data_IF_729319810236
#
_entry.id   IF_729319810236
#
_cell.length_a   1.000
_cell.length_b   1.000
_cell.length_c   1.000
_cell.angle_alpha   90.00
_cell.angle_beta   90.00
_cell.angle_gamma   90.00
#
_symmetry.space_group_name_H-M   'P 1'
#
loop_
_entity.id
_entity.type
_entity.pdbx_description
1 polymer ?
#
# COMPACT_ATOMS: atom_id res chain seq x y z
N UNK A 1 -0.92 -36.84 38.12
CA UNK A 1 0.52 -37.17 39.35
C UNK A 1 1.36 -38.30 38.91
N UNK A 2 2.93 -37.43 38.99
CA UNK A 2 4.40 -37.62 38.74
C UNK A 2 4.62 -36.43 39.10
N UNK A 3 5.01 -36.44 40.29
CA UNK A 3 5.85 -35.60 40.90
C UNK A 3 7.13 -36.76 40.86
N UNK A 4 8.11 -36.19 40.33
CA UNK A 4 9.19 -36.82 40.59
C UNK A 4 9.83 -37.18 41.65
N UNK A 5 10.57 -38.58 42.28
CA UNK A 5 10.65 -38.67 43.45
C UNK A 5 12.00 -37.68 43.56
N UNK A 6 11.52 -36.98 44.95
CA UNK A 6 12.38 -35.58 45.33
C UNK A 6 14.12 -36.50 45.16
N UNK A 7 14.04 -37.40 46.07
CA UNK A 7 15.62 -38.37 45.93
C UNK A 7 15.93 -38.35 44.86
N UNK A 8 15.71 -39.15 43.67
CA UNK A 8 16.18 -38.54 42.70
C UNK A 8 16.03 -36.97 41.90
N UNK A 9 15.27 -36.52 42.08
CA UNK A 9 16.18 -34.89 41.82
C UNK A 9 16.93 -34.44 42.41
N UNK A 10 17.45 -34.74 44.08
CA UNK A 10 18.42 -33.92 44.18
C UNK A 10 19.76 -34.76 43.83
N UNK A 11 19.61 -36.29 43.69
CA UNK A 11 20.57 -36.56 43.06
C UNK A 11 21.26 -36.37 41.59
N UNK A 12 19.77 -35.89 40.63
CA UNK A 12 20.48 -35.36 39.39
C UNK A 12 20.50 -33.58 39.53
N UNK A 13 20.25 -33.19 40.81
CA UNK A 13 20.61 -31.85 41.16
C UNK A 13 22.35 -31.81 41.58
N UNK A 14 23.17 -32.62 41.96
CA UNK A 14 23.90 -32.73 42.92
C UNK A 14 24.83 -33.29 41.62
N UNK A 15 24.31 -33.91 40.49
CA UNK A 15 25.34 -34.48 39.41
C UNK A 15 25.19 -33.33 38.21
N UNK A 16 24.33 -32.42 38.10
CA UNK A 16 24.59 -31.50 37.66
C UNK A 16 24.99 -29.97 37.86
N UNK A 17 25.13 -30.06 38.90
CA UNK A 17 26.22 -29.17 39.70
C UNK A 17 28.01 -29.58 39.45
N UNK A 18 28.20 -30.99 39.50
CA UNK A 18 29.68 -31.02 39.36
C UNK A 18 29.87 -30.97 38.16
N UNK A 19 28.90 -30.98 37.04
CA UNK A 19 29.33 -31.02 35.56
C UNK A 19 28.96 -29.40 35.53
N UNK A 20 28.03 -28.50 36.10
CA UNK A 20 28.23 -27.11 35.80
C UNK A 20 29.01 -26.90 36.20
N UNK A 21 29.93 -27.18 37.26
CA UNK A 21 31.11 -26.31 37.80
C UNK A 21 32.66 -26.99 36.78
N UNK A 22 32.35 -27.81 36.18
CA UNK A 22 33.86 -28.48 35.41
C UNK A 22 33.22 -27.61 34.13
N UNK A 23 32.06 -27.51 33.58
CA UNK A 23 32.19 -26.76 32.38
C UNK A 23 33.01 -25.27 32.74
N UNK A 24 32.22 -24.75 33.65
CA UNK A 24 32.85 -23.46 33.87
C UNK A 24 33.99 -23.35 34.30
N UNK A 25 35.04 -23.91 34.63
CA UNK A 25 36.16 -24.40 35.09
C UNK A 25 37.02 -24.28 33.87
N UNK A 26 36.34 -24.91 32.79
CA UNK A 26 37.17 -25.39 31.53
C UNK A 26 36.75 -24.31 30.38
N UNK A 27 36.47 -22.53 31.22
CA UNK A 27 36.25 -21.82 30.38
C UNK A 27 34.91 -21.33 29.63
N UNK A 28 33.66 -22.45 30.55
CA UNK A 28 31.89 -22.24 29.77
C UNK A 28 32.08 -22.43 28.45
N UNK A 29 30.83 -22.14 27.95
CA UNK A 29 30.90 -22.40 26.53
C UNK A 29 31.82 -21.54 25.36
N UNK A 30 31.75 -22.33 24.51
CA UNK A 30 32.91 -22.22 23.06
C UNK A 30 32.05 -21.63 22.22
N UNK A 31 31.80 -20.42 21.44
CA UNK A 31 30.87 -20.32 20.42
C UNK A 31 32.08 -19.82 18.88
N UNK A 32 31.51 -20.92 18.27
CA UNK A 32 32.65 -20.74 16.70
C UNK A 32 31.55 -20.27 15.88
N UNK A 33 32.02 -19.33 15.31
CA UNK A 33 31.49 -18.81 14.12
C UNK A 33 32.10 -19.23 12.85
N UNK A 34 31.98 -20.36 12.06
CA UNK A 34 32.13 -20.60 10.98
C UNK A 34 32.67 -19.72 10.02
N UNK A 35 31.97 -18.41 9.81
CA UNK A 35 32.01 -17.79 8.80
C UNK A 35 30.99 -16.58 9.73
N UNK A 36 31.16 -15.00 8.56
CA UNK A 36 30.55 -13.67 9.17
C UNK A 36 29.35 -13.67 8.79
N UNK A 37 28.17 -13.80 9.44
CA UNK A 37 26.74 -12.86 8.09
C UNK A 37 27.35 -11.44 7.77
N UNK A 38 26.45 -10.85 6.62
CA UNK A 38 26.10 -9.79 6.30
C UNK A 38 25.60 -9.33 7.18
N UNK A 39 24.85 -9.32 8.25
CA UNK A 39 24.47 -8.90 9.46
C UNK A 39 25.07 -8.96 10.20
N UNK A 40 25.91 -7.58 11.98
CA UNK A 40 26.58 -7.96 12.35
C UNK A 40 25.39 -8.27 13.21
N UNK A 41 24.08 -8.30 13.61
CA UNK A 41 23.34 -8.69 14.07
C UNK A 41 22.71 -9.95 14.36
N UNK A 42 23.24 -10.91 13.56
CA UNK A 42 23.42 -12.24 13.29
C UNK A 42 24.57 -12.87 14.17
N UNK A 43 25.44 -12.14 13.48
CA UNK A 43 26.63 -12.78 14.42
C UNK A 43 26.33 -12.59 16.22
N UNK A 44 26.25 -11.33 16.39
CA UNK A 44 25.89 -11.01 17.65
C UNK A 44 24.82 -11.54 18.33
N UNK A 45 23.91 -12.33 17.79
CA UNK A 45 23.03 -13.41 18.68
C UNK A 45 23.97 -14.77 18.84
N UNK A 46 24.70 -15.15 17.76
CA UNK A 46 25.34 -16.56 17.41
C UNK A 46 26.46 -16.07 19.19
N UNK A 47 27.14 -14.84 19.08
CA UNK A 47 27.75 -14.86 20.41
C UNK A 47 27.44 -14.75 21.75
N UNK A 48 26.26 -14.12 21.81
CA UNK A 48 25.42 -13.72 22.83
C UNK A 48 24.60 -15.17 23.30
N UNK A 49 25.18 -16.65 22.72
CA UNK A 49 24.60 -17.71 23.37
C UNK A 49 25.94 -18.57 24.54
N UNK A 50 26.68 -17.64 24.45
CA UNK A 50 27.85 -17.74 25.61
C UNK A 50 27.90 -16.65 26.44
N UNK A 51 28.19 -17.24 27.53
CA UNK A 51 28.43 -15.82 28.67
C UNK A 51 27.46 -15.15 29.34
N UNK A 52 26.04 -15.92 29.21
CA UNK A 52 24.99 -15.61 29.84
C UNK A 52 24.68 -15.79 31.39
N UNK A 53 24.39 -14.67 31.72
CA UNK A 53 23.51 -14.11 33.78
C UNK A 53 25.34 -14.18 33.66
N UNK A 54 26.52 -13.96 33.49
CA UNK A 54 27.90 -13.53 34.18
C UNK A 54 28.38 -15.11 34.05
N UNK A 55 28.07 -16.18 33.21
CA UNK A 55 28.88 -17.01 33.20
C UNK A 55 30.18 -17.04 32.17
N UNK A 56 31.52 -17.88 32.68
CA UNK A 56 32.74 -17.94 31.84
C UNK A 56 31.86 -18.21 30.26
N UNK A 57 32.54 -18.25 29.12
CA UNK A 57 32.09 -18.33 27.92
C UNK A 57 33.45 -17.29 26.77
N UNK A 58 33.19 -18.06 25.81
CA UNK A 58 34.37 -17.91 24.67
C UNK A 58 33.45 -17.28 23.27
N UNK A 59 33.90 -16.55 22.43
CA UNK A 59 33.34 -17.01 21.06
C UNK A 59 34.72 -16.75 20.14
N UNK A 60 34.42 -17.24 19.11
CA UNK A 60 35.67 -17.14 17.85
C UNK A 60 35.29 -17.38 16.59
N UNK A 61 35.24 -16.02 15.88
CA UNK A 61 34.54 -16.43 14.11
C UNK A 61 35.78 -16.63 13.35
N UNK A 62 35.65 -17.05 12.30
CA UNK A 62 36.50 -17.84 11.36
C UNK A 62 35.82 -17.10 10.20
N UNK A 63 37.05 -16.89 9.15
CA UNK A 63 36.90 -16.25 7.77
C UNK A 63 37.55 -16.42 7.00
N UNK A 64 37.19 -17.39 5.90
CA UNK A 64 38.05 -16.89 4.28
C UNK A 64 38.25 -16.17 3.37
N UNK A 65 38.91 -15.83 3.07
CA UNK A 65 38.75 -15.34 1.53
C UNK A 65 37.80 -15.34 0.66
N UNK A 66 37.32 -16.72 0.07
CA UNK A 66 36.41 -17.29 -0.79
C UNK A 66 34.92 -17.04 0.19
N UNK A 67 35.12 -16.74 1.67
CA UNK A 67 33.66 -16.49 1.65
C UNK A 67 32.64 -15.06 1.06
N UNK A 68 31.17 -15.25 1.57
CA UNK A 68 30.32 -14.88 0.51
C UNK A 68 30.64 -13.13 1.05
N UNK A 69 30.67 -13.05 2.14
CA UNK A 69 31.06 -11.72 3.04
C UNK A 69 32.74 -11.20 2.18
N UNK A 70 33.43 -12.17 2.46
CA UNK A 70 35.01 -11.62 1.90
C UNK A 70 34.68 -11.50 -0.02
N UNK A 71 34.03 -12.28 -0.92
CA UNK A 71 33.66 -11.66 -2.36
C UNK A 71 32.96 -10.40 -2.50
N UNK A 72 32.08 -10.07 -2.03
CA UNK A 72 31.59 -9.10 -2.21
C UNK A 72 32.16 -7.55 -1.60
N UNK A 73 33.18 -7.71 -0.79
CA UNK A 73 34.33 -6.52 -0.67
C UNK A 73 35.82 -6.73 -0.78
N UNK A 74 36.16 -7.58 -0.39
CA UNK A 74 37.76 -7.90 -0.67
C UNK A 74 37.86 -8.20 -2.35
N UNK A 75 37.46 -6.95 -2.88
CA UNK A 75 38.24 -6.41 -4.29
C UNK A 75 39.15 -7.11 -4.59
N UNK A 76 39.69 -7.79 -5.78
CA UNK A 76 41.07 -8.37 -6.47
C UNK A 76 42.13 -7.69 -5.72
N UNK A 77 42.28 -6.53 -5.78
CA UNK A 77 43.62 -5.47 -5.16
C UNK A 77 43.64 -5.82 -3.49
N UNK A 78 42.53 -6.18 -3.12
CA UNK A 78 42.69 -6.67 -1.09
C UNK A 78 43.33 -7.92 -1.42
N UNK A 79 42.87 -8.53 -1.87
CA UNK A 79 43.46 -10.30 -2.09
C UNK A 79 44.73 -10.39 -2.42
N UNK A 80 45.39 -9.37 -3.71
CA UNK A 80 46.54 -9.67 -3.87
C UNK A 80 47.97 -8.61 -3.03
N UNK A 81 46.57 -7.59 -2.39
CA UNK A 81 47.69 -7.35 -1.44
C UNK A 81 48.42 -7.90 0.32
N UNK A 82 47.22 -9.00 0.39
CA UNK A 82 47.33 -10.01 1.72
C UNK A 82 48.90 -11.25 1.11
N UNK A 83 48.43 -11.31 -0.08
CA UNK A 83 49.46 -12.41 -0.74
C UNK A 83 50.72 -11.57 -1.09
N UNK A 84 50.78 -10.73 -1.59
CA UNK A 84 52.23 -9.81 -1.36
C UNK A 84 53.10 -9.99 -0.11
N UNK A 85 52.54 -9.24 1.37
CA UNK A 85 52.27 -9.38 2.31
C UNK A 85 53.33 -10.64 2.77
N UNK A 86 53.16 -11.46 1.90
CA UNK A 86 54.48 -12.95 2.40
C UNK A 86 53.50 -14.18 3.00
N UNK A 87 52.21 -13.95 3.21
CA UNK A 87 51.26 -15.08 4.71
C UNK A 87 51.34 -16.68 3.79
N UNK A 88 52.01 -17.01 4.48
CA UNK A 88 52.09 -18.39 4.12
C UNK A 88 51.10 -18.95 3.81
N UNK A 89 50.36 -20.32 3.58
CA UNK A 89 49.60 -21.30 3.78
C UNK A 89 49.13 -22.31 4.65
N UNK A 90 48.40 -22.14 5.35
CA UNK A 90 48.07 -22.67 6.69
C UNK A 90 48.66 -21.63 7.90
N UNK A 91 48.83 -20.64 7.76
CA UNK A 91 48.97 -19.40 9.01
C UNK A 91 47.54 -18.88 8.90
N UNK A 92 47.43 -18.38 10.42
CA UNK A 92 46.30 -18.03 10.66
C UNK A 92 46.58 -16.30 10.61
N UNK A 93 45.35 -15.45 10.28
CA UNK A 93 46.09 -14.34 10.18
C UNK A 93 45.18 -13.83 11.52
N UNK A 94 45.84 -13.01 12.44
CA UNK A 94 45.16 -12.37 13.31
C UNK A 94 45.99 -11.10 13.48
N UNK A 95 45.55 -10.14 13.06
CA UNK A 95 45.89 -8.73 13.15
C UNK A 95 44.63 -7.89 13.46
N UNK A 96 44.15 -6.55 14.08
CA UNK A 96 43.16 -5.77 14.74
C UNK A 96 42.90 -5.08 13.19
N UNK A 97 43.66 -4.68 12.41
CA UNK A 97 43.11 -4.22 11.19
C UNK A 97 42.05 -5.08 10.30
N UNK A 98 42.55 -6.15 10.37
CA UNK A 98 41.82 -7.05 9.44
C UNK A 98 40.36 -7.49 10.13
N UNK A 99 40.35 -7.54 11.30
CA UNK A 99 38.63 -7.65 12.47
C UNK A 99 38.39 -5.78 11.88
N UNK A 100 38.75 -4.75 11.96
CA UNK A 100 37.92 -3.41 11.54
C UNK A 100 37.77 -3.70 10.32
N UNK A 101 38.07 -3.97 9.46
CA UNK A 101 38.28 -3.78 7.65
C UNK A 101 36.99 -4.87 7.49
N UNK A 102 36.73 -6.09 8.55
CA UNK A 102 35.58 -6.87 8.31
C UNK A 102 34.30 -6.20 8.85
N UNK A 103 34.85 -5.60 9.93
CA UNK A 103 33.23 -4.61 10.46
C UNK A 103 32.83 -3.61 9.44
N UNK A 104 33.76 -3.22 9.14
CA UNK A 104 33.13 -1.82 8.11
C UNK A 104 32.73 -2.20 6.65
N UNK A 105 32.51 -3.40 6.47
CA UNK A 105 32.43 -3.98 5.43
C UNK A 105 30.58 -4.57 5.86
N UNK A 106 30.78 -5.25 6.65
CA UNK A 106 29.32 -5.45 7.53
C UNK A 106 28.91 -4.21 7.44
N UNK A 107 28.89 -3.74 8.16
CA UNK A 107 28.34 -1.26 8.23
C UNK A 107 27.70 -1.66 6.87
N UNK A 108 28.79 -1.75 5.38
CA UNK A 108 28.52 -0.91 4.21
C UNK A 108 27.80 -2.18 3.57
N UNK A 109 27.04 -3.41 3.52
CA UNK A 109 26.17 -4.36 3.48
C UNK A 109 24.81 -4.18 4.36
N UNK A 110 25.03 -3.96 5.45
CA UNK A 110 24.03 -3.01 6.08
C UNK A 110 23.84 -1.81 5.81
N UNK A 111 24.56 -1.17 5.44
CA UNK A 111 23.96 0.56 4.48
C UNK A 111 23.39 0.01 3.61
N UNK A 112 23.70 -0.80 2.24
CA UNK A 112 23.31 -0.77 1.01
C UNK A 112 22.13 -1.82 1.04
N UNK A 113 22.17 -2.62 2.16
CA UNK A 113 20.54 -3.78 2.01
C UNK A 113 19.55 -2.69 2.97
N UNK A 114 19.92 -1.59 3.72
CA UNK A 114 19.26 -0.35 4.53
C UNK A 114 18.57 0.93 3.35
N UNK A 115 19.41 0.93 2.38
CA UNK A 115 19.27 1.99 1.77
C UNK A 115 18.15 1.00 0.17
N UNK A 116 18.22 0.06 -0.06
CA UNK A 116 17.42 -0.66 -0.60
C UNK A 116 15.78 -0.92 0.10
N UNK A 117 15.69 -1.22 0.88
CA UNK A 117 14.69 -1.32 1.68
C UNK A 117 14.10 -0.43 1.93
N UNK A 118 14.60 1.37 2.79
CA UNK A 118 14.77 2.68 2.17
C UNK A 118 13.44 2.86 1.34
N UNK A 119 13.95 2.36 -0.38
CA UNK A 119 13.44 2.77 -1.48
C UNK A 119 11.90 1.99 -1.40
N UNK A 120 11.96 0.95 -0.91
CA UNK A 120 11.19 -0.11 -0.58
C UNK A 120 9.61 0.15 0.47
N UNK A 121 10.41 1.13 0.97
CA UNK A 121 9.45 1.49 2.02
C UNK A 121 8.80 2.75 1.45
N UNK A 122 9.55 3.17 0.82
CA UNK A 122 9.04 5.05 0.25
C UNK A 122 7.73 4.48 -0.70
N UNK A 123 8.07 3.54 -1.49
CA UNK A 123 6.63 2.96 -2.27
C UNK A 123 5.75 2.57 -1.52
N UNK A 124 5.98 1.98 -0.49
CA UNK A 124 4.40 1.11 0.34
C UNK A 124 4.15 2.29 1.17
N UNK A 125 4.91 3.81 1.38
CA UNK A 125 4.27 4.82 2.50
C UNK A 125 2.82 5.13 1.34
N UNK A 126 3.34 6.11 -0.36
CA UNK A 126 2.26 5.89 -0.77
C UNK A 126 1.07 5.10 -0.91
N UNK A 127 1.16 3.43 -1.16
CA UNK A 127 0.08 2.60 -0.65
C UNK A 127 -0.72 2.55 0.09
N UNK A 128 -0.07 2.96 1.65
CA UNK A 128 -0.39 2.68 2.51
C UNK A 128 -0.78 4.65 3.17
N UNK A 129 -0.56 5.42 2.30
CA UNK A 129 -1.57 6.38 2.56
C UNK A 129 -3.01 6.36 1.56
N UNK A 130 -2.72 6.33 0.63
CA UNK A 130 -4.14 5.73 -0.05
C UNK A 130 -4.61 4.86 0.56
N UNK A 131 -4.45 3.76 0.79
CA UNK A 131 -5.09 2.76 1.35
C UNK A 131 -5.95 3.62 2.91
N UNK A 132 -5.00 4.35 3.63
CA UNK A 132 -5.80 4.64 4.99
C UNK A 132 -6.87 6.06 4.37
N UNK A 133 -6.98 6.69 3.73
CA UNK A 133 -7.89 7.25 2.88
C UNK A 133 -9.44 6.80 2.57
N UNK A 134 -8.98 5.53 1.60
CA UNK A 134 -10.04 4.57 0.96
C UNK A 134 -10.74 3.82 2.76
N UNK A 135 -9.80 3.40 3.33
CA UNK A 135 -10.44 2.57 4.44
C UNK A 135 -11.39 3.30 5.52
N UNK A 136 -10.45 4.95 5.86
CA UNK A 136 -11.40 5.86 6.72
C UNK A 136 -12.51 6.25 6.09
N UNK A 137 -12.71 6.57 4.71
CA UNK A 137 -14.04 6.62 3.87
C UNK A 137 -14.79 5.09 4.04
N UNK A 138 -14.55 4.21 4.04
CA UNK A 138 -14.80 3.31 3.51
C UNK A 138 -15.69 2.62 4.94
N UNK A 139 -15.05 2.89 6.32
CA UNK A 139 -15.41 2.47 7.54
C UNK A 139 -16.71 4.23 7.73
N UNK A 140 -16.56 5.03 7.49
CA UNK A 140 -17.39 5.91 7.83
C UNK A 140 -18.91 5.81 6.86
N UNK A 141 -18.66 5.10 5.99
CA UNK A 141 -20.00 4.86 5.07
C UNK A 141 -20.96 3.74 5.94
N UNK A 142 -20.01 2.98 6.40
CA UNK A 142 -20.14 1.78 7.05
C UNK A 142 -20.95 2.06 8.71
N UNK A 143 -20.50 3.37 9.15
CA UNK A 143 -20.96 3.39 10.42
C UNK A 143 -22.11 4.14 10.61
N UNK A 144 -22.76 5.09 9.50
CA UNK A 144 -23.98 5.79 9.05
C UNK A 144 -24.87 4.99 8.61
N UNK A 145 -25.86 5.08 8.96
CA UNK A 145 -27.30 4.71 8.73
C UNK A 145 -27.42 5.30 7.00
N UNK A 146 -27.39 6.38 6.57
CA UNK A 146 -27.69 6.84 5.69
C UNK A 146 -26.50 7.58 5.13
N UNK A 147 -26.43 7.84 3.45
CA UNK A 147 -25.08 8.45 3.39
C UNK A 147 -26.02 9.30 1.89
N UNK A 148 -27.58 9.81 1.99
CA UNK A 148 -28.21 10.77 1.21
C UNK A 148 -27.30 11.90 0.97
N UNK A 149 -27.14 12.59 1.84
CA UNK A 149 -26.19 13.68 1.58
C UNK A 149 -24.81 13.71 0.79
N UNK A 150 -24.45 12.77 1.35
CA UNK A 150 -22.80 12.36 0.33
C UNK A 150 -23.50 11.87 -1.13
N UNK A 151 -24.59 11.40 -1.37
CA UNK A 151 -25.07 10.88 -2.86
C UNK A 151 -25.61 12.48 -3.85
N UNK A 152 -26.24 13.42 -3.14
CA UNK A 152 -26.92 14.55 -3.37
C UNK A 152 -25.73 15.15 -3.85
N UNK A 153 -24.49 15.81 -2.97
CA UNK A 153 -23.02 16.22 -3.06
C UNK A 153 -22.61 15.62 -4.62
N UNK A 154 -22.33 14.30 -4.35
CA UNK A 154 -21.71 13.57 -5.54
C UNK A 154 -22.26 13.66 -7.00
N UNK A 155 -24.19 13.91 -6.55
CA UNK A 155 -24.38 13.76 -7.77
C UNK A 155 -24.27 15.41 -8.73
N UNK A 156 -24.59 16.59 -7.67
CA UNK A 156 -24.26 17.94 -8.39
C UNK A 156 -23.50 17.96 -8.87
N UNK A 157 -22.11 17.42 -8.03
CA UNK A 157 -20.68 17.53 -8.47
C UNK A 157 -20.68 17.28 -9.84
N UNK A 158 -20.80 15.92 -10.08
CA UNK A 158 -21.46 15.19 -11.06
C UNK A 158 -21.71 15.43 -12.58
N UNK A 159 -22.81 16.24 -12.29
CA UNK A 159 -23.94 16.54 -13.21
C UNK A 159 -23.16 18.10 -13.70
N UNK A 160 -22.80 18.92 -12.46
CA UNK A 160 -22.04 20.08 -13.17
C UNK A 160 -20.64 19.61 -13.53
N UNK A 161 -19.67 18.78 -13.36
CA UNK A 161 -19.38 18.29 -14.30
C UNK A 161 -19.15 18.07 -15.87
N UNK A 162 -20.10 17.06 -15.41
CA UNK A 162 -20.85 16.56 -17.01
C UNK A 162 -21.39 17.85 -17.98
N UNK A 163 -22.38 18.76 -17.71
CA UNK A 163 -22.50 19.66 -17.98
C UNK A 163 -21.62 20.93 -18.95
N UNK A 164 -20.35 20.61 -18.14
CA UNK A 164 -19.62 21.50 -18.30
C UNK A 164 -18.46 21.00 -19.17
N UNK A 165 -18.38 20.14 -20.12
CA UNK A 165 -17.79 19.30 -20.68
C UNK A 165 -18.84 19.62 -22.26
N UNK A 166 -20.05 19.98 -22.39
CA UNK A 166 -20.95 20.40 -23.35
C UNK A 166 -21.37 22.07 -23.65
N UNK A 167 -21.36 22.49 -22.19
CA UNK A 167 -22.05 23.80 -21.99
C UNK A 167 -20.75 24.61 -21.36
N UNK A 168 -19.69 25.05 -21.96
CA UNK A 168 -18.58 25.80 -20.93
C UNK A 168 -19.31 26.95 -20.00
N UNK A 169 -18.49 26.79 -18.56
CA UNK A 169 -18.91 27.82 -18.27
C UNK A 169 -18.88 29.20 -18.76
N UNK A 170 -20.28 30.01 -18.68
CA UNK A 170 -19.78 32.10 -19.23
C UNK A 170 -19.70 31.61 -19.99
N UNK A 171 -20.26 30.21 -21.49
CA UNK A 171 -20.05 30.82 -22.79
C UNK A 171 -21.49 31.53 -23.38
N UNK A 172 -20.89 31.59 -24.70
CA UNK A 172 -22.51 32.16 -25.39
C UNK A 172 -23.44 30.69 -26.03
N UNK A 173 -24.23 30.88 -26.63
CA UNK A 173 -25.13 29.71 -26.59
C UNK A 173 -24.72 29.06 -28.43
N UNK A 174 -23.71 29.67 -28.77
CA UNK A 174 -23.62 28.73 -30.39
C UNK A 174 -22.04 28.02 -29.62
N UNK A 175 -21.45 27.99 -28.19
CA UNK A 175 -20.50 27.25 -28.51
C UNK A 175 -20.78 25.91 -27.28
N UNK A 176 -22.57 25.69 -27.37
CA UNK A 176 -22.95 25.12 -26.59
C UNK A 176 -23.52 23.71 -27.62
N UNK A 177 -23.24 22.45 -26.88
CA UNK A 177 -23.40 21.04 -27.70
C UNK A 177 -24.71 20.17 -26.98
N UNK A 178 -25.83 20.87 -27.26
CA UNK A 178 -27.16 20.07 -26.69
C UNK A 178 -27.33 19.24 -26.99
N UNK A 179 -27.42 18.49 -28.27
CA UNK A 179 -27.84 17.03 -28.49
C UNK A 179 -26.76 16.10 -28.06
N UNK A 180 -26.05 16.58 -28.29
CA UNK A 180 -24.62 15.70 -27.61
C UNK A 180 -25.04 15.38 -25.86
N UNK A 181 -25.20 16.78 -25.05
CA UNK A 181 -25.66 16.79 -23.12
C UNK A 181 -26.94 15.85 -23.32
N UNK A 182 -27.69 16.01 -24.42
CA UNK A 182 -28.47 15.14 -23.91
C UNK A 182 -28.68 13.63 -24.21
N UNK A 183 -28.08 13.24 -25.32
CA UNK A 183 -27.48 11.86 -25.28
C UNK A 183 -26.75 11.14 -23.75
N UNK A 184 -25.68 12.59 -23.56
CA UNK A 184 -24.83 12.39 -22.36
C UNK A 184 -25.70 12.03 -21.49
N UNK A 185 -26.54 12.97 -20.95
CA UNK A 185 -27.79 12.73 -19.86
C UNK A 185 -28.51 11.24 -19.82
N UNK A 186 -29.18 10.49 -20.82
CA UNK A 186 -29.94 9.85 -20.98
C UNK A 186 -28.94 8.73 -20.83
N UNK A 187 -27.46 8.38 -21.39
CA UNK A 187 -26.67 7.55 -20.98
C UNK A 187 -25.86 7.30 -19.55
N UNK A 188 -26.19 8.17 -18.93
CA UNK A 188 -25.47 8.75 -17.54
C UNK A 188 -26.45 8.76 -16.23
N UNK A 189 -27.68 9.15 -16.90
CA UNK A 189 -28.72 9.13 -15.67
C UNK A 189 -29.83 8.36 -15.79
N UNK A 190 -30.24 8.07 -17.00
CA UNK A 190 -31.22 7.29 -17.76
C UNK A 190 -32.15 8.20 -17.95
N UNK A 191 -32.30 9.97 -18.04
CA UNK A 191 -33.56 10.54 -18.25
C UNK A 191 -33.16 11.10 -19.87
N UNK A 192 -34.45 10.96 -20.65
CA UNK A 192 -34.52 11.81 -21.46
C UNK A 192 -34.72 13.02 -21.21
N UNK A 193 -34.40 14.21 -21.69
CA UNK A 193 -34.55 15.87 -21.47
C UNK A 193 -34.67 16.09 -22.53
N UNK A 194 -35.49 16.81 -22.97
CA UNK A 194 -35.25 17.43 -24.57
C UNK A 194 -35.40 19.00 -24.36
N UNK A 195 -33.44 19.34 -23.69
CA UNK A 195 -33.17 20.44 -23.27
C UNK A 195 -33.37 21.29 -24.83
N UNK A 196 -32.93 20.64 -26.00
CA UNK A 196 -32.89 21.83 -27.12
C UNK A 196 -34.73 22.29 -27.38
N UNK A 197 -35.68 21.56 -26.95
CA UNK A 197 -36.69 21.85 -26.88
C UNK A 197 -36.77 23.37 -25.92
N UNK A 198 -36.63 22.89 -24.81
CA UNK A 198 -36.53 23.91 -24.02
C UNK A 198 -35.80 25.26 -24.53
N UNK A 199 -34.79 25.14 -24.93
CA UNK A 199 -34.22 26.29 -25.37
C UNK A 199 -35.01 27.19 -26.98
N UNK A 200 -35.61 26.01 -27.45
CA UNK A 200 -36.06 26.84 -28.67
C UNK A 200 -37.92 27.46 -27.76
N UNK A 201 -38.19 27.02 -26.96
CA UNK A 201 -39.71 27.40 -26.59
C UNK A 201 -39.55 28.69 -25.42
N UNK A 202 -38.38 28.96 -24.61
CA UNK A 202 -37.78 30.19 -24.00
C UNK A 202 -36.69 30.46 -24.28
N UNK A 203 -36.23 31.43 -25.30
CA UNK A 203 -34.88 32.29 -25.33
C UNK A 203 -34.53 33.38 -24.48
N UNK A 204 -35.24 33.55 -23.34
CA UNK A 204 -34.64 33.90 -21.79
C UNK A 204 -33.90 32.64 -20.80
N UNK A 205 -34.16 31.63 -21.29
CA UNK A 205 -33.37 29.89 -20.37
C UNK A 205 -32.02 30.32 -20.61
N UNK A 206 -31.18 31.34 -20.48
CA UNK A 206 -29.49 31.42 -20.51
C UNK A 206 -29.33 30.28 -19.57
N UNK A 207 -27.65 30.20 -19.43
CA UNK A 207 -26.81 29.15 -18.94
C UNK A 207 -27.15 28.21 -17.14
N UNK A 208 -27.26 29.59 -16.67
CA UNK A 208 -27.42 29.59 -14.77
C UNK A 208 -28.62 29.05 -14.68
N UNK A 209 -30.18 29.25 -15.40
CA UNK A 209 -31.14 28.83 -15.03
C UNK A 209 -31.49 27.30 -15.93
N UNK A 210 -30.64 26.80 -17.16
CA UNK A 210 -30.72 25.80 -17.65
C UNK A 210 -30.12 24.91 -16.99
N UNK A 211 -28.96 24.77 -16.28
CA UNK A 211 -28.28 23.99 -15.35
C UNK A 211 -29.10 23.59 -13.70
N UNK A 212 -29.80 24.98 -13.44
CA UNK A 212 -30.77 24.80 -12.64
C UNK A 212 -31.95 23.68 -12.90
N UNK A 213 -32.18 23.74 -14.10
CA UNK A 213 -33.83 23.05 -14.70
C UNK A 213 -33.27 21.34 -14.76
N UNK A 214 -32.06 21.47 -15.37
CA UNK A 214 -31.36 19.97 -15.77
C UNK A 214 -31.84 19.06 -14.18
N UNK A 215 -30.69 20.00 -13.62
CA UNK A 215 -30.66 19.46 -11.89
C UNK A 215 -31.92 19.13 -11.18
N UNK A 216 -32.77 19.99 -11.48
CA UNK A 216 -34.16 20.32 -10.63
C UNK A 216 -34.85 18.55 -11.17
N UNK A 217 -34.91 18.46 -12.63
CA UNK A 217 -35.18 17.42 -13.36
C UNK A 217 -34.92 15.93 -12.66
N UNK A 218 -33.34 15.99 -13.27
CA UNK A 218 -32.83 14.58 -12.27
C UNK A 218 -33.06 14.57 -10.86
N UNK A 219 -32.81 15.73 -10.37
CA UNK A 219 -33.29 15.25 -8.50
C UNK A 219 -34.80 14.63 -8.29
N UNK A 220 -35.75 15.27 -9.51
CA UNK A 220 -37.21 15.09 -9.08
C UNK A 220 -38.01 13.67 -9.23
N UNK A 221 -37.18 13.23 -10.56
CA UNK A 221 -36.69 11.83 -11.30
C UNK A 221 -36.40 10.51 -10.33
N UNK A 222 -35.32 11.34 -9.83
CA UNK A 222 -34.66 10.58 -8.11
C UNK A 222 -35.87 10.58 -7.20
N UNK A 223 -36.29 11.40 -6.48
CA UNK A 223 -37.25 12.07 -5.37
C UNK A 223 -38.54 10.90 -6.05
N UNK A 224 -39.00 10.79 -7.14
CA UNK A 224 -40.01 9.86 -7.43
C UNK A 224 -39.85 8.60 -7.42
N UNK A 225 -38.69 7.86 -7.69
CA UNK A 225 -38.28 6.59 -7.22
C UNK A 225 -37.70 6.10 -5.90
N UNK A 226 -38.00 7.11 -5.01
CA UNK A 226 -37.76 7.26 -3.53
C UNK A 226 -39.05 6.91 -2.97
N UNK A 227 -39.87 7.70 -3.62
CA UNK A 227 -41.27 7.59 -3.47
C UNK A 227 -41.94 6.15 -3.66
N UNK A 228 -41.56 5.90 -4.59
CA UNK A 228 -42.24 4.49 -5.20
C UNK A 228 -41.86 3.27 -4.05
N UNK A 229 -40.12 3.02 -4.24
CA UNK A 229 -39.87 2.10 -3.68
C UNK A 229 -39.62 2.18 -1.96
N UNK A 230 -39.58 3.24 -1.74
CA UNK A 230 -39.74 3.84 -0.12
C UNK A 230 -38.14 4.33 0.67
N UNK A 231 -38.23 5.40 1.56
CA UNK A 231 -36.90 5.37 1.78
C UNK A 231 -35.64 4.82 2.57
N UNK A 232 -36.57 3.60 3.34
CA UNK A 232 -35.41 2.87 3.87
C UNK A 232 -34.79 1.85 3.22
N UNK A 233 -35.55 1.38 2.20
CA UNK A 233 -34.74 0.41 0.95
C UNK A 233 -33.97 1.51 0.55
N UNK A 234 -34.53 2.66 0.06
CA UNK A 234 -33.23 3.48 -1.01
C UNK A 234 -32.20 3.78 -0.43
N UNK A 235 -32.22 4.03 0.89
CA UNK A 235 -30.88 4.51 1.75
C UNK A 235 -29.85 3.13 1.75
N UNK A 236 -30.61 1.89 1.92
CA UNK A 236 -29.97 1.01 2.04
C UNK A 236 -28.93 0.11 0.85
N UNK A 237 -29.63 0.55 -0.14
CA UNK A 237 -29.42 0.66 -1.69
C UNK A 237 -28.33 1.18 -2.20
N UNK A 238 -28.44 3.07 -1.77
CA UNK A 238 -27.37 3.69 -2.19
C UNK A 238 -26.24 3.18 -1.63
N UNK A 239 -26.10 2.79 0.27
CA UNK A 239 -25.04 2.54 0.75
C UNK A 239 -23.90 1.07 0.22
N UNK A 240 -24.87 0.07 -0.23
CA UNK A 240 -24.41 -1.04 -1.06
C UNK A 240 -24.04 -0.69 -2.05
N UNK A 241 -24.61 -0.14 -2.48
CA UNK A 241 -24.13 0.09 -4.07
C UNK A 241 -22.81 1.33 -3.81
N UNK A 242 -22.28 1.89 -3.24
CA UNK A 242 -21.58 3.08 -2.69
C UNK A 242 -19.55 2.11 -2.39
N UNK A 243 -20.31 1.38 -1.58
CA UNK A 243 -19.35 -0.06 -0.65
C UNK A 243 -18.81 -0.77 -1.78
N UNK A 244 -19.82 -1.37 -2.80
CA UNK A 244 -19.58 -2.07 -4.15
C UNK A 244 -18.57 -1.72 -4.85
N UNK A 245 -18.91 -0.16 -5.38
CA UNK A 245 -17.98 0.47 -6.18
C UNK A 245 -16.80 0.47 -5.68
N UNK A 246 -16.96 1.10 -4.74
CA UNK A 246 -15.58 1.69 -3.69
C UNK A 246 -14.56 0.63 -3.92
N UNK A 247 -14.92 -0.91 -3.05
CA UNK A 247 -14.12 -2.30 -3.00
C UNK A 247 -14.14 -2.77 -4.57
N UNK A 248 -15.03 -2.79 -5.77
CA UNK A 248 -14.38 -3.25 -7.08
C UNK A 248 -13.85 -2.10 -7.53
N UNK A 249 -13.53 -0.84 -7.34
CA UNK A 249 -12.70 0.21 -8.06
C UNK A 249 -11.29 0.18 -7.35
N UNK A 250 -10.96 -0.13 -5.86
CA UNK A 250 -9.97 -0.20 -4.82
C UNK A 250 -8.76 -1.64 -5.67
N UNK A 251 -9.68 -2.62 -5.73
CA UNK A 251 -9.13 -3.88 -6.35
C UNK A 251 -8.42 -3.51 -7.53
N UNK A 252 -9.16 -3.14 -8.59
CA UNK A 252 -8.41 -2.51 -9.98
C UNK A 252 -7.16 -1.53 -9.11
N UNK A 253 -7.21 -0.08 -8.93
CA UNK A 253 -6.12 0.10 -8.50
C UNK A 253 -5.17 -0.17 -7.78
N UNK A 254 -4.56 -1.23 -7.28
CA UNK A 254 -3.92 -2.53 -6.64
C UNK A 254 -3.81 -2.77 -7.06
N UNK A 255 -4.22 -3.34 -8.31
CA UNK A 255 -3.26 -4.17 -9.65
C UNK A 255 -2.81 -3.38 -10.32
N UNK A 256 -3.51 -2.34 -10.41
CA UNK A 256 -2.63 -1.36 -11.41
C UNK A 256 -1.47 -0.80 -10.88
N UNK A 257 -1.29 -0.84 -9.46
CA UNK A 257 -0.44 0.12 -8.98
C UNK A 257 0.65 -0.87 -8.91
N UNK A 258 0.13 -1.76 -8.67
CA UNK A 258 1.70 -3.37 -8.76
C UNK A 258 2.25 -3.16 -10.15
N UNK A 259 1.29 -2.99 -11.15
CA UNK A 259 1.83 -2.60 -12.52
C UNK A 259 2.80 -1.58 -12.75
N UNK A 260 2.26 -0.47 -12.07
CA UNK A 260 3.15 0.66 -12.18
C UNK A 260 4.13 0.53 -11.32
N UNK A 261 4.52 -0.30 -10.12
CA UNK A 261 5.52 -0.29 -9.82
C UNK A 261 6.71 -1.00 -10.80
N UNK A 262 6.13 -1.99 -10.97
CA UNK A 262 6.93 -3.24 -11.88
C UNK A 262 7.69 -2.10 -13.02
N UNK A 263 6.36 -1.33 -13.48
CA UNK A 263 7.41 -0.79 -14.66
C UNK A 263 7.95 0.50 -14.98
N UNK A 264 8.14 1.29 -13.64
CA UNK A 264 8.84 2.25 -13.49
C UNK A 264 9.80 2.98 -13.46
N UNK A 265 10.54 1.60 -13.08
CA UNK A 265 11.88 1.14 -13.26
C UNK A 265 12.78 1.67 -14.80
N UNK A 266 11.83 1.30 -15.60
CA UNK A 266 12.06 1.93 -16.77
C UNK A 266 12.56 3.33 -17.50
N UNK A 267 11.48 4.29 -16.36
CA UNK A 267 11.46 5.35 -16.41
C UNK A 267 13.44 6.41 -16.12
N UNK A 268 13.82 5.34 -15.78
CA UNK A 268 15.13 5.58 -15.11
C UNK A 268 16.38 5.66 -16.37
N UNK A 269 16.29 5.15 -18.02
CA UNK A 269 16.82 5.27 -18.49
C UNK A 269 16.40 6.49 -19.70
N UNK A 270 15.38 7.41 -18.98
CA UNK A 270 15.03 8.97 -19.96
C UNK A 270 15.66 9.81 -18.63
N UNK A 271 16.73 9.29 -17.55
CA UNK A 271 17.22 10.22 -16.66
C UNK A 271 16.32 11.19 -15.73
N UNK A 272 15.45 10.73 -15.65
CA UNK A 272 13.93 10.80 -14.46
C UNK A 272 14.12 10.22 -13.36
N UNK A 273 13.86 10.17 -12.24
CA UNK A 273 14.01 10.42 -10.96
C UNK A 273 12.32 9.14 -10.78
N UNK A 274 12.52 7.57 -10.70
CA UNK A 274 11.94 6.67 -10.92
C UNK A 274 10.71 7.09 -9.62
N UNK A 275 11.29 7.66 -8.45
CA UNK A 275 10.42 7.48 -6.93
C UNK A 275 9.54 8.86 -7.43
N UNK A 276 9.73 9.45 -8.09
CA UNK A 276 8.84 10.81 -8.33
C UNK A 276 8.17 10.74 -9.56
N UNK A 277 8.28 10.53 -10.54
CA UNK A 277 7.43 9.81 -11.69
C UNK A 277 5.83 8.63 -10.92
N UNK A 278 6.82 7.52 -10.19
CA UNK A 278 5.58 6.89 -9.15
C UNK A 278 5.00 7.69 -8.28
N UNK A 279 5.61 8.08 -7.45
CA UNK A 279 4.52 9.52 -6.64
C UNK A 279 3.28 10.24 -7.70
N UNK A 280 4.01 10.66 -8.77
CA UNK A 280 3.32 11.21 -9.62
C UNK A 280 2.21 10.60 -10.12
N UNK A 281 2.28 9.63 -11.15
CA UNK A 281 1.61 9.08 -11.69
C UNK A 281 0.16 8.03 -10.44
N UNK A 282 0.96 7.64 -9.70
CA UNK A 282 0.46 6.67 -8.44
C UNK A 282 -1.08 8.00 -7.57
N UNK A 283 -0.57 9.33 -7.84
CA UNK A 283 -1.09 10.31 -7.51
C UNK A 283 -2.48 10.68 -8.22
N UNK A 284 -2.43 10.39 -9.46
CA UNK A 284 -3.16 10.69 -11.30
C UNK A 284 -4.05 9.97 -10.83
N UNK A 285 -3.96 8.68 -10.75
CA UNK A 285 -4.21 7.29 -10.87
C UNK A 285 -5.76 7.37 -9.61
N UNK A 286 -5.15 7.64 -8.37
CA UNK A 286 -5.54 7.75 -7.50
C UNK A 286 -6.64 9.19 -7.38
N UNK A 287 -6.98 10.12 -7.83
CA UNK A 287 -7.93 11.22 -8.15
C UNK A 287 -8.72 10.65 -9.29
N UNK A 288 -8.74 9.78 -10.16
CA UNK A 288 -9.36 9.25 -11.16
C UNK A 288 -9.97 8.20 -10.97
N UNK A 289 -9.43 7.47 -9.51
CA UNK A 289 -10.49 6.23 -8.84
C UNK A 289 -11.24 6.86 -8.13
N UNK A 290 -11.07 8.54 -7.38
CA UNK A 290 -12.52 8.79 -6.90
C UNK A 290 -13.58 9.41 -7.63
N UNK A 291 -12.86 9.78 -8.92
CA UNK A 291 -13.98 10.47 -9.80
C UNK A 291 -14.45 9.13 -10.28
N UNK A 292 -14.24 8.31 -10.91
CA UNK A 292 -14.61 7.06 -11.28
C UNK A 292 -15.72 6.24 -10.33
N UNK A 293 -15.42 5.97 -9.09
CA UNK A 293 -16.45 5.95 -8.29
C UNK A 293 -17.25 6.90 -8.01
N UNK A 294 -17.68 8.15 -8.26
CA UNK A 294 -18.54 9.32 -8.00
C UNK A 294 -19.08 8.58 -9.00
N UNK A 295 -19.24 9.07 -10.69
CA UNK A 295 -19.66 8.97 -11.68
C UNK A 295 -20.21 7.20 -11.91
N UNK A 296 -19.66 6.27 -11.55
CA UNK A 296 -20.53 5.02 -11.49
C UNK A 296 -21.55 4.86 -10.57
N UNK A 297 -21.38 5.08 -9.05
CA UNK A 297 -22.36 5.47 -8.09
C UNK A 297 -23.27 6.40 -8.55
N UNK A 298 -23.41 7.44 -8.98
CA UNK A 298 -24.35 8.21 -9.50
C UNK A 298 -25.39 7.72 -10.64
N UNK A 299 -24.36 7.23 -11.84
CA UNK A 299 -24.81 6.37 -12.86
C UNK A 299 -25.51 4.89 -12.29
N UNK A 300 -25.21 4.33 -11.52
CA UNK A 300 -26.11 2.90 -10.49
C UNK A 300 -27.47 3.64 -10.42
N UNK A 301 -27.22 4.58 -9.25
CA UNK A 301 -28.56 4.87 -8.61
C UNK A 301 -29.40 5.76 -9.58
N UNK A 302 -28.62 6.64 -10.51
CA UNK A 302 -30.14 7.12 -10.96
C UNK A 302 -30.36 6.09 -12.11
N UNK A 303 -30.39 5.06 -12.83
CA UNK A 303 -30.40 4.44 -13.67
C UNK A 303 -31.45 3.11 -13.32
N UNK A 304 -31.18 2.60 -11.84
CA UNK A 304 -31.77 1.48 -11.38
C UNK A 304 -33.54 1.50 -11.17
N UNK A 305 -34.02 0.10 -11.99
CA UNK A 305 -35.60 0.09 -11.60
C UNK A 305 -35.84 -0.57 -10.58
N UNK A 306 -35.88 -0.29 -9.63
CA UNK A 306 -36.32 -1.13 -8.10
C UNK A 306 -37.37 -2.02 -8.13
N UNK A 307 -37.43 -2.97 -8.55
CA UNK A 307 -39.04 -3.61 -8.72
C UNK A 307 -39.17 -4.35 -7.22
N UNK A 308 -40.23 -3.48 -6.38
CA UNK A 308 -40.07 -4.00 -4.75
C UNK A 308 -39.34 -5.23 -4.08
N UNK A 309 -38.84 -4.60 -2.94
CA UNK A 309 -38.28 -5.46 -1.89
C UNK A 309 -36.92 -6.70 -2.07
N UNK A 310 -37.20 -7.43 -3.16
CA UNK A 310 -37.04 -8.81 -3.70
C UNK A 310 -35.46 -8.67 -4.27
N UNK A 311 -34.86 -7.31 -4.88
CA UNK A 311 -34.03 -6.84 -5.73
C UNK A 311 -32.92 -5.98 -4.59
N UNK A 312 -32.92 -5.93 -3.30
CA UNK A 312 -32.48 -5.76 -2.38
C UNK A 312 -31.32 -6.52 -1.82
N UNK A 313 -32.04 -7.59 -1.78
CA UNK A 313 -31.28 -8.84 -1.31
C UNK A 313 -29.99 -9.81 -2.04
N UNK A 314 -30.27 -8.80 -3.70
CA UNK A 314 -29.34 -9.55 -4.29
C UNK A 314 -28.10 -8.62 -4.61
N UNK A 315 -27.98 -7.54 -4.25
CA UNK A 315 -26.63 -6.33 -4.19
C UNK A 315 -26.16 -6.83 -2.79
#
# INVERSE_FOLDING_TARGET
GDNPDEAEVEKKRHEWQQRHAAVIKSGGLHIIGTERHESRRIDNQLRGRSGRQGDQGSSRFYLSLQDNLMRIFASERVSKLMQKLGMEKNEAIEHPWVTKAIENAQRKVEGHNFDIRKQLLEYDDIANDQRKIIYEQRNELMAVDSIYETIQAIRHDVLREQIDVYIPPQSLEELWHVPELEVAIEQHFGLRLPIAQWLEEDHSLHETPLREKIEEQIVAAYNEKENLVGTEVIRHFEKAVMLQVLDGHWKEHLAAMDYLRQGIHLRSFAQQNPKHEYKREAFEMFSQLLDRIKHEVVGITSKVQIRAQADVDAV
#
